data_IF_919262894868
#
_entry.id   IF_919262894868
#
_cell.length_a   1.000
_cell.length_b   1.000
_cell.length_c   1.000
_cell.angle_alpha   90.00
_cell.angle_beta   90.00
_cell.angle_gamma   90.00
#
_symmetry.space_group_name_H-M   'P 1'
#
loop_
_entity.id
_entity.type
_entity.pdbx_description
1 polymer ?
#
# COMPACT_ATOMS: atom_id res chain seq x y z
N UNK A 1 -0.85 -8.86 17.84
CA UNK A 1 -1.47 -7.16 17.00
C UNK A 1 -2.53 -7.98 16.71
N UNK A 2 -3.74 -6.92 16.79
CA UNK A 2 -5.13 -7.15 17.08
C UNK A 2 -5.80 -5.93 16.77
N UNK A 3 -6.35 -5.47 15.22
CA UNK A 3 -7.07 -4.41 14.82
C UNK A 3 -7.90 -4.65 13.74
N UNK A 4 -9.22 -4.51 13.27
CA UNK A 4 -10.12 -4.85 12.02
C UNK A 4 -9.24 -4.72 11.05
N UNK A 5 -8.47 -4.14 10.86
CA UNK A 5 -8.39 -3.77 9.51
C UNK A 5 -6.38 -4.10 9.16
N UNK A 6 -6.17 -5.27 10.66
CA UNK A 6 -4.81 -5.63 10.15
C UNK A 6 -5.24 -7.65 10.36
N UNK A 7 -5.10 -7.80 9.65
CA UNK A 7 -4.87 -9.70 9.17
C UNK A 7 -4.57 -10.07 10.11
N UNK A 8 -5.23 -10.81 11.15
CA UNK A 8 -4.89 -11.50 12.15
C UNK A 8 -3.61 -12.61 11.69
N UNK A 9 -2.50 -12.77 12.24
CA UNK A 9 -1.58 -14.10 12.13
C UNK A 9 -1.75 -15.11 13.14
N UNK A 10 -2.35 -16.07 12.86
CA UNK A 10 -3.12 -17.57 13.49
C UNK A 10 -1.67 -18.48 14.02
N UNK A 11 -0.75 -18.46 12.91
CA UNK A 11 0.42 -19.45 13.16
C UNK A 11 0.95 -19.83 12.30
N UNK A 12 1.92 -20.71 12.67
CA UNK A 12 2.71 -21.30 11.27
C UNK A 12 2.55 -22.49 11.18
N UNK A 13 2.82 -23.21 9.24
CA UNK A 13 2.79 -24.54 9.31
C UNK A 13 4.24 -24.66 8.97
N UNK A 14 4.51 -25.86 9.33
CA UNK A 14 6.00 -27.03 9.37
C UNK A 14 5.70 -28.11 9.31
N UNK A 15 5.67 -28.76 7.73
CA UNK A 15 5.63 -30.08 7.53
C UNK A 15 6.29 -30.41 5.96
N UNK A 16 6.96 -31.28 6.49
CA UNK A 16 7.55 -31.80 4.54
C UNK A 16 8.61 -31.12 4.23
N UNK A 17 9.09 -30.07 4.63
CA UNK A 17 9.88 -29.32 4.18
C UNK A 17 9.27 -27.86 3.56
N UNK A 18 7.95 -27.55 3.81
CA UNK A 18 7.24 -26.58 3.94
C UNK A 18 7.36 -25.39 5.20
N UNK A 19 7.50 -24.29 4.77
CA UNK A 19 7.49 -23.52 5.84
C UNK A 19 6.26 -22.48 5.34
N UNK A 20 5.39 -22.48 6.13
CA UNK A 20 4.17 -21.56 5.61
C UNK A 20 3.87 -20.42 6.89
N UNK A 21 3.30 -19.59 6.46
CA UNK A 21 2.77 -18.82 7.52
C UNK A 21 1.28 -18.74 7.20
N UNK A 22 0.17 -18.59 8.46
CA UNK A 22 -1.44 -18.84 8.13
C UNK A 22 -1.82 -17.75 9.04
N UNK A 23 -2.91 -17.17 8.15
CA UNK A 23 -3.46 -15.85 8.48
C UNK A 23 -4.99 -16.10 8.16
N UNK A 24 -5.60 -15.09 8.42
CA UNK A 24 -7.48 -15.24 8.69
C UNK A 24 -7.58 -15.09 6.70
N UNK A 25 -8.38 -15.93 6.35
CA UNK A 25 -9.14 -16.12 5.61
C UNK A 25 -10.06 -15.15 4.77
N UNK A 26 -9.98 -14.65 3.44
CA UNK A 26 -10.46 -13.18 3.37
C UNK A 26 -10.58 -13.55 1.78
N UNK A 27 -12.11 -13.83 1.60
CA UNK A 27 -13.04 -14.54 0.59
C UNK A 27 -13.41 -13.69 -0.85
N UNK A 28 -12.81 -12.39 -0.84
CA UNK A 28 -13.06 -11.26 -1.89
C UNK A 28 -11.41 -11.47 -2.15
N UNK A 29 -10.00 -12.19 -1.90
CA UNK A 29 -8.49 -11.99 -2.16
C UNK A 29 -7.72 -10.64 -1.93
N UNK A 30 -7.50 -10.61 -2.67
CA UNK A 30 -6.49 -9.10 -2.84
C UNK A 30 -7.31 -7.89 -2.90
N UNK A 31 -6.81 -6.80 -2.65
CA UNK A 31 -7.51 -5.61 -3.03
C UNK A 31 -6.87 -4.99 -4.31
N UNK A 32 -5.62 -5.92 -5.35
CA UNK A 32 -5.15 -6.07 -6.42
C UNK A 32 -6.57 -7.15 -7.31
N UNK A 33 -6.86 -8.56 -6.79
CA UNK A 33 -7.50 -9.30 -7.15
C UNK A 33 -8.82 -8.08 -7.29
N UNK A 34 -9.63 -7.35 -6.03
CA UNK A 34 -10.62 -6.88 -6.38
C UNK A 34 -10.51 -5.73 -7.55
N UNK A 35 -9.54 -4.99 -7.50
CA UNK A 35 -9.61 -3.74 -8.68
C UNK A 35 -9.70 -4.78 -9.89
N UNK A 36 -9.33 -5.56 -10.06
CA UNK A 36 -9.03 -6.88 -11.87
C UNK A 36 -10.55 -6.77 -11.82
N UNK A 37 -11.51 -7.15 -10.88
CA UNK A 37 -12.81 -8.01 -11.14
C UNK A 37 -13.73 -6.91 -11.57
N UNK A 38 -14.09 -6.85 -13.33
CA UNK A 38 -15.20 -6.08 -13.50
C UNK A 38 -16.72 -6.39 -13.14
N UNK A 39 -17.02 -6.98 -12.57
CA UNK A 39 -18.51 -7.95 -11.82
C UNK A 39 -18.56 -7.08 -10.78
N UNK A 40 -17.32 -6.40 -9.47
CA UNK A 40 -17.66 -5.52 -8.81
C UNK A 40 -18.10 -3.86 -9.25
N UNK A 41 -18.75 -3.23 -8.92
CA UNK A 41 -18.83 -1.68 -9.03
C UNK A 41 -18.08 -1.45 -8.25
N UNK A 42 -17.05 -0.44 -7.97
CA UNK A 42 -16.41 0.36 -6.86
C UNK A 42 -16.79 2.00 -7.41
N UNK A 43 -17.54 2.26 -6.85
CA UNK A 43 -17.99 3.72 -7.40
C UNK A 43 -17.47 4.48 -5.79
N UNK A 44 -17.34 5.42 -6.00
CA UNK A 44 -16.34 6.46 -5.04
C UNK A 44 -16.42 6.47 -3.67
N UNK A 45 -17.55 6.31 -3.25
CA UNK A 45 -17.88 5.75 -1.74
C UNK A 45 -16.99 4.36 -1.13
N UNK A 46 -17.62 3.49 -2.21
CA UNK A 46 -16.53 2.15 -1.94
C UNK A 46 -14.89 2.22 -2.19
N UNK A 47 -14.65 3.29 -2.75
CA UNK A 47 -13.26 2.96 -3.03
C UNK A 47 -12.31 4.02 -1.69
N UNK A 48 -13.26 4.34 -1.76
CA UNK A 48 -13.04 5.49 -0.47
C UNK A 48 -13.09 4.91 0.98
N UNK A 49 -13.68 4.37 1.01
CA UNK A 49 -13.83 3.14 2.46
C UNK A 49 -12.82 2.10 2.49
N UNK A 50 -12.11 1.19 1.12
CA UNK A 50 -10.97 0.74 0.84
C UNK A 50 -9.51 1.42 1.32
N UNK A 51 -9.64 2.41 0.74
CA UNK A 51 -8.41 3.36 0.97
C UNK A 51 -8.51 3.86 2.68
N UNK A 52 -9.84 4.09 3.65
CA UNK A 52 -9.99 4.64 5.05
C UNK A 52 -9.42 3.23 6.07
N UNK A 53 -10.03 1.96 5.36
CA UNK A 53 -9.42 0.59 5.62
C UNK A 53 -8.00 0.72 6.14
N UNK A 54 -7.41 0.93 4.40
CA UNK A 54 -5.82 0.70 4.52
C UNK A 54 -5.29 1.74 5.65
N UNK A 55 -5.87 2.96 5.54
CA UNK A 55 -5.03 4.02 6.52
C UNK A 55 -5.08 3.77 7.77
N UNK A 56 -6.65 2.68 8.27
CA UNK A 56 -6.81 2.51 9.64
C UNK A 56 -5.53 1.30 10.29
N UNK A 57 -5.39 0.52 9.73
CA UNK A 57 -4.56 -0.83 9.39
C UNK A 57 -2.74 -0.38 9.56
N UNK A 58 -2.92 0.45 8.82
CA UNK A 58 -1.36 0.99 8.22
C UNK A 58 -1.17 2.27 9.82
N UNK A 59 -2.17 2.98 9.84
CA UNK A 59 -2.02 3.55 11.45
C UNK A 59 -1.77 2.85 13.20
N UNK A 60 -2.36 1.84 12.45
CA UNK A 60 -2.27 1.01 13.90
C UNK A 60 -0.96 0.29 13.53
N UNK A 61 -0.32 -0.42 12.86
CA UNK A 61 1.41 -0.73 12.28
C UNK A 61 1.71 0.45 12.85
N UNK A 62 2.42 1.63 12.14
CA UNK A 62 2.94 2.79 13.25
C UNK A 62 3.38 2.79 14.00
N UNK A 63 2.08 2.90 14.91
CA UNK A 63 1.89 2.90 15.96
C UNK A 63 2.31 2.27 16.85
N UNK A 64 2.54 1.36 16.61
CA UNK A 64 2.89 -0.43 17.08
C UNK A 64 4.60 -0.13 17.10
N UNK A 65 5.26 1.04 16.45
CA UNK A 65 6.65 0.98 15.77
C UNK A 65 6.71 -0.53 14.48
N UNK A 66 5.61 -0.43 14.16
CA UNK A 66 6.24 -2.13 13.11
C UNK A 66 5.98 -1.18 11.72
N UNK A 67 6.43 -1.54 10.87
CA UNK A 67 7.32 -1.19 9.74
C UNK A 67 6.54 -2.25 8.77
N UNK A 68 6.16 -2.14 7.51
CA UNK A 68 5.58 -3.18 7.00
C UNK A 68 6.25 -3.16 5.59
N UNK A 69 7.25 -2.61 4.95
CA UNK A 69 8.46 -2.66 4.08
C UNK A 69 8.04 -3.29 2.69
N UNK A 70 6.74 -4.10 2.50
CA UNK A 70 6.58 -4.68 1.39
C UNK A 70 4.84 -4.24 1.34
N UNK A 71 4.49 -3.05 1.39
CA UNK A 71 3.15 -2.67 1.21
C UNK A 71 2.71 -2.35 -0.46
N UNK A 72 1.50 -3.16 -0.55
CA UNK A 72 1.52 -3.14 -2.14
C UNK A 72 -0.32 -3.97 -2.08
N UNK A 73 -0.64 -3.36 -3.01
CA UNK A 73 -2.34 -3.95 -2.98
C UNK A 73 -2.36 -5.45 -3.08
N UNK A 74 -1.53 -6.51 -3.69
CA UNK A 74 -1.36 -7.90 -3.24
C UNK A 74 -1.31 -8.07 -1.64
N UNK A 75 -0.88 -7.06 -0.66
CA UNK A 75 -0.74 -7.28 0.73
C UNK A 75 -1.94 -6.56 0.90
N UNK A 76 -2.97 -6.64 0.60
CA UNK A 76 -3.98 -5.45 1.56
C UNK A 76 -5.20 -6.99 0.71
N UNK A 77 -5.85 -7.31 1.23
CA UNK A 77 -6.65 -8.62 1.36
C UNK A 77 -8.44 -8.14 2.32
N UNK A 78 -9.12 -8.44 1.60
CA UNK A 78 -10.49 -8.07 1.95
C UNK A 78 -11.87 -8.89 2.76
N UNK A 79 -12.23 -9.35 3.38
CA UNK A 79 -12.94 -10.18 3.73
C UNK A 79 -14.76 -10.05 3.27
N UNK A 80 -15.28 -11.10 3.45
CA UNK A 80 -16.72 -11.18 3.14
C UNK A 80 -17.89 -10.04 3.33
N UNK A 81 -17.05 -9.22 3.89
CA UNK A 81 -18.19 -7.76 4.37
C UNK A 81 -17.68 -6.56 4.15
N UNK A 82 -16.42 -6.96 3.03
CA UNK A 82 -15.62 -6.12 2.39
C UNK A 82 -14.72 -4.78 3.19
N UNK A 83 -14.16 -5.65 4.68
CA UNK A 83 -13.74 -5.02 5.10
C UNK A 83 -11.84 -4.99 4.48
N UNK A 84 -11.56 -4.11 4.41
CA UNK A 84 -9.67 -4.12 3.90
C UNK A 84 -9.30 -4.56 5.39
N UNK A 85 -8.02 -5.49 5.09
CA UNK A 85 -7.33 -5.73 6.41
C UNK A 85 -5.90 -5.64 5.56
N UNK A 86 -5.04 -5.25 5.68
CA UNK A 86 -3.54 -5.52 5.95
C UNK A 86 -3.04 -6.65 6.42
N UNK A 87 -2.25 -7.51 5.51
CA UNK A 87 -1.30 -8.59 5.53
C UNK A 87 0.09 -8.67 5.57
N UNK A 88 0.70 -9.67 5.40
CA UNK A 88 2.08 -10.15 5.11
C UNK A 88 2.76 -9.06 6.13
N UNK A 89 2.32 -8.04 7.02
CA UNK A 89 3.66 -7.62 7.76
C UNK A 89 4.11 -8.96 8.61
N UNK A 90 5.24 -8.45 8.97
CA UNK A 90 6.52 -9.39 9.71
C UNK A 90 7.09 -10.39 8.97
N UNK A 91 6.74 -10.34 7.21
CA UNK A 91 7.57 -11.39 6.61
C UNK A 91 8.88 -11.18 6.61
N UNK A 92 9.45 -9.81 6.42
CA UNK A 92 11.01 -9.65 6.29
C UNK A 92 11.54 -9.63 7.66
N UNK A 93 10.93 -9.34 8.62
CA UNK A 93 11.44 -9.96 10.06
C UNK A 93 11.55 -11.79 10.29
N UNK A 94 10.59 -12.43 9.62
CA UNK A 94 10.88 -13.91 9.81
C UNK A 94 11.88 -13.97 8.63
N UNK A 95 11.89 -13.44 7.78
CA UNK A 95 13.46 -14.21 6.58
C UNK A 95 14.62 -13.92 7.02
N UNK A 96 14.33 -12.55 7.82
CA UNK A 96 15.68 -12.45 8.76
C UNK A 96 16.06 -13.39 9.80
N UNK A 97 15.06 -13.46 10.72
CA UNK A 97 15.31 -14.17 11.54
C UNK A 97 15.63 -15.91 11.46
N UNK A 98 14.76 -16.23 10.27
CA UNK A 98 15.29 -17.57 10.13
C UNK A 98 16.38 -18.11 8.73
N UNK A 99 17.37 -16.50 8.50
CA UNK A 99 18.70 -16.38 7.82
C UNK A 99 18.41 -17.36 6.07
N UNK A 100 16.75 -16.96 5.82
CA UNK A 100 16.56 -17.27 4.34
C UNK A 100 16.93 -16.10 3.80
N UNK A 101 17.76 -16.38 2.42
CA UNK A 101 18.29 -15.83 1.65
C UNK A 101 16.90 -14.60 0.98
N UNK A 102 16.85 -13.40 1.02
CA UNK A 102 15.96 -12.74 0.24
C UNK A 102 16.25 -12.89 -1.14
N UNK A 103 14.79 -12.81 -2.22
CA UNK A 103 15.66 -13.50 -3.66
C UNK A 103 15.03 -11.68 -4.04
N UNK A 104 15.73 -11.45 -5.19
CA UNK A 104 15.89 -10.10 -5.58
C UNK A 104 14.32 -9.76 -6.00
N UNK A 105 13.03 -8.91 -5.64
CA UNK A 105 12.17 -8.73 -6.34
C UNK A 105 12.51 -8.53 -7.74
N UNK A 106 11.41 -8.74 -8.58
CA UNK A 106 11.30 -7.81 -9.84
C UNK A 106 11.09 -6.76 -9.91
N UNK A 107 10.95 -5.93 -11.31
CA UNK A 107 11.17 -4.57 -11.55
C UNK A 107 9.71 -4.57 -11.30
N UNK A 108 8.27 -5.15 -11.51
CA UNK A 108 6.80 -5.41 -11.21
C UNK A 108 6.82 -5.00 -9.32
N UNK A 109 7.49 -5.91 -8.71
CA UNK A 109 7.27 -5.77 -7.51
C UNK A 109 7.69 -4.14 -6.54
N UNK A 110 9.21 -4.08 -7.23
CA UNK A 110 9.48 -2.49 -7.07
C UNK A 110 8.48 -1.32 -7.06
N UNK A 111 7.67 -1.61 -7.71
CA UNK A 111 6.89 -0.29 -8.24
C UNK A 111 6.23 0.44 -6.86
N UNK A 112 6.11 -0.48 -6.04
CA UNK A 112 5.38 0.31 -4.98
C UNK A 112 6.48 0.64 -3.92
N UNK A 113 7.91 0.32 -4.35
CA UNK A 113 8.82 1.01 -3.57
C UNK A 113 9.15 1.92 -3.49
N UNK A 114 9.42 2.95 -2.61
CA UNK A 114 9.56 4.25 -2.53
C UNK A 114 11.28 4.40 -2.85
N UNK A 115 11.31 5.88 -3.95
CA UNK A 115 12.38 5.65 -4.34
C UNK A 115 13.82 5.93 -3.98
N UNK A 116 13.74 6.33 -2.59
CA UNK A 116 15.52 6.34 -1.67
C UNK A 116 15.44 4.71 -0.83
N UNK A 117 14.14 4.23 -1.07
CA UNK A 117 14.56 2.80 -1.02
C UNK A 117 15.12 1.77 -2.31
N UNK A 118 14.79 2.25 -2.88
CA UNK A 118 15.17 2.09 -4.38
C UNK A 118 16.56 2.15 -4.98
N UNK A 119 17.12 3.12 -3.98
CA UNK A 119 18.74 3.58 -4.36
C UNK A 119 19.50 2.75 -3.05
N UNK A 120 19.08 2.59 -2.40
CA UNK A 120 19.92 1.72 -0.67
C UNK A 120 19.03 0.25 -0.41
N UNK A 121 19.96 -0.45 -1.17
CA UNK A 121 19.53 -1.91 -1.07
C UNK A 121 19.62 -1.99 0.23
N UNK A 122 20.50 -1.68 1.77
CA UNK A 122 20.47 -1.98 2.72
C UNK A 122 19.10 -1.34 3.41
N UNK A 123 18.48 -0.28 3.29
CA UNK A 123 17.17 0.64 3.96
C UNK A 123 16.37 -0.97 3.29
N UNK A 124 16.07 -1.06 1.75
CA UNK A 124 15.37 -1.52 1.16
C UNK A 124 14.93 -3.17 2.09
N UNK A 125 15.75 -3.52 2.65
CA UNK A 125 15.17 -4.68 2.98
C UNK A 125 14.23 -4.96 4.59
N UNK A 126 14.65 -3.60 5.01
CA UNK A 126 13.49 -3.44 6.42
C UNK A 126 12.49 -2.43 6.30
N UNK A 127 12.84 -1.93 5.06
CA UNK A 127 11.85 -0.62 4.68
C UNK A 127 11.59 0.33 5.76
N UNK A 128 10.96 1.80 5.32
CA UNK A 128 10.82 2.63 6.36
C UNK A 128 9.51 3.16 6.52
N UNK A 129 9.27 3.64 7.80
CA UNK A 129 7.82 4.69 7.61
C UNK A 129 7.42 5.10 6.55
N UNK A 130 7.82 6.35 6.30
CA UNK A 130 8.16 7.50 4.97
C UNK A 130 8.04 6.33 3.83
N UNK A 131 8.84 4.88 4.05
CA UNK A 131 8.54 4.13 2.89
C UNK A 131 7.54 3.86 2.51
N UNK A 132 6.38 2.87 3.57
CA UNK A 132 5.31 2.77 3.62
C UNK A 132 4.06 3.42 3.36
N UNK A 133 4.20 5.41 3.74
CA UNK A 133 3.69 6.00 2.94
C UNK A 133 3.71 6.57 1.56
N UNK A 134 4.82 6.42 0.83
CA UNK A 134 5.01 6.15 -0.50
C UNK A 134 4.40 5.00 -0.87
N UNK A 135 4.85 4.01 -0.64
CA UNK A 135 3.86 2.79 -0.96
C UNK A 135 2.34 2.56 -0.97
N UNK A 136 1.45 3.07 0.50
CA UNK A 136 0.18 3.65 0.06
C UNK A 136 -0.33 4.63 -1.09
N UNK A 137 0.11 5.52 -1.16
CA UNK A 137 0.25 6.50 -2.24
C UNK A 137 -0.44 5.93 -3.40
N UNK A 138 0.89 4.52 -3.78
CA UNK A 138 0.59 3.96 -5.05
C UNK A 138 -0.29 2.88 -5.08
N UNK A 139 -1.08 2.24 -4.15
CA UNK A 139 -2.56 1.76 -4.02
C UNK A 139 -3.59 2.89 -4.08
N UNK A 140 -2.82 3.75 -3.74
CA UNK A 140 -4.51 5.20 -4.22
C UNK A 140 -4.65 5.31 -4.99
N UNK A 141 -3.06 5.78 -5.72
CA UNK A 141 -3.30 5.74 -7.18
C UNK A 141 -4.15 4.59 -7.97
N UNK A 142 -3.55 3.38 -7.44
CA UNK A 142 -4.76 1.97 -8.08
C UNK A 142 -5.94 2.41 -8.07
N UNK A 143 -5.73 2.21 -7.07
CA UNK A 143 -7.57 2.40 -6.29
C UNK A 143 -8.87 3.78 -7.39
N UNK A 144 -8.08 4.30 -7.33
CA UNK A 144 -8.58 5.85 -7.44
C UNK A 144 -8.93 5.74 -8.93
N UNK A 145 -7.73 5.10 -10.01
CA UNK A 145 -7.96 5.13 -11.53
C UNK A 145 -8.46 3.39 -11.89
N UNK A 146 -8.36 2.48 -10.79
CA UNK A 146 -9.19 1.39 -10.62
C UNK A 146 -7.79 0.50 -12.18
N UNK A 147 -6.77 0.54 -11.96
CA UNK A 147 -5.82 -0.03 -13.21
C UNK A 147 -4.65 -0.20 -12.15
N UNK A 148 -3.26 -1.05 -12.61
CA UNK A 148 -2.17 -1.29 -12.43
C UNK A 148 -1.24 0.10 -11.76
N UNK A 149 -0.01 0.03 -10.73
CA UNK A 149 0.22 0.47 -10.89
C UNK A 149 1.43 1.25 -11.86
N UNK A 150 1.17 2.73 -11.32
CA UNK A 150 2.24 3.36 -12.72
C UNK A 150 1.06 3.68 -14.38
N UNK A 151 -0.07 3.00 -14.44
CA UNK A 151 -1.00 2.77 -15.60
C UNK A 151 -1.23 3.66 -16.43
N UNK A 152 -1.17 5.34 -16.02
CA UNK A 152 -1.09 6.27 -16.96
C UNK A 152 -0.05 6.66 -16.92
N UNK A 153 1.05 6.28 -17.21
CA UNK A 153 2.40 6.58 -18.28
C UNK A 153 2.72 6.14 -19.32
N UNK A 154 1.85 4.68 -19.67
CA UNK A 154 2.26 4.39 -20.85
C UNK A 154 4.06 3.59 -20.67
N UNK A 155 4.36 2.96 -20.53
CA UNK A 155 5.62 2.47 -19.76
C UNK A 155 5.62 1.14 -18.90
N UNK A 156 6.72 0.15 -19.08
CA UNK A 156 6.86 -0.90 -18.54
C UNK A 156 7.77 -0.49 -17.12
N UNK A 157 7.75 -2.17 -16.61
CA UNK A 157 8.13 -1.63 -14.95
C UNK A 157 9.96 -1.23 -15.03
N UNK A 158 10.44 -2.40 -16.04
CA UNK A 158 11.70 -2.19 -15.90
C UNK A 158 12.37 -0.66 -16.71
N UNK A 159 11.68 -0.22 -17.83
CA UNK A 159 11.48 1.60 -17.92
C UNK A 159 11.32 2.27 -16.65
N UNK A 160 10.22 2.35 -15.60
CA UNK A 160 10.04 2.77 -14.44
C UNK A 160 10.68 2.99 -13.40
N UNK A 161 11.45 2.00 -13.15
CA UNK A 161 12.28 1.75 -11.94
C UNK A 161 13.65 2.20 -12.00
N UNK A 162 14.26 2.41 -13.00
CA UNK A 162 15.28 3.50 -13.31
C UNK A 162 15.13 4.75 -13.31
N UNK A 163 14.14 5.17 -13.85
CA UNK A 163 13.57 6.93 -13.47
C UNK A 163 13.00 7.55 -12.29
N UNK A 164 12.64 6.32 -10.84
CA UNK A 164 12.68 6.75 -10.03
C UNK A 164 13.43 6.48 -8.80
N UNK A 165 14.73 5.89 -9.66
CA UNK A 165 16.03 5.48 -8.90
C UNK A 165 16.96 6.57 -9.27
N UNK A 166 16.25 7.35 -10.55
CA UNK A 166 17.53 8.82 -10.67
C UNK A 166 16.80 10.01 -11.39
N UNK A 167 16.16 10.73 -10.59
CA UNK A 167 15.56 12.11 -10.69
C UNK A 167 16.32 13.03 -11.06
N UNK A 168 16.56 14.03 -11.95
CA UNK A 168 15.39 14.59 -13.17
C UNK A 168 15.01 13.96 -14.26
N UNK A 169 13.85 13.94 -14.67
CA UNK A 169 12.82 14.43 -14.51
C UNK A 169 11.88 13.42 -13.36
N UNK A 170 11.01 14.04 -12.49
CA UNK A 170 10.44 12.88 -11.68
C UNK A 170 9.16 12.07 -12.33
N UNK A 171 9.57 10.33 -12.16
CA UNK A 171 8.32 9.86 -12.79
C UNK A 171 7.27 9.58 -11.68
N UNK A 172 6.19 9.68 -12.12
CA UNK A 172 5.08 9.46 -10.55
C UNK A 172 3.89 9.11 -11.76
N UNK A 173 2.88 8.79 -11.01
CA UNK A 173 1.38 8.29 -11.48
C UNK A 173 0.59 9.84 -11.80
N UNK A 174 0.01 10.23 -12.85
CA UNK A 174 -0.92 10.92 -13.25
C UNK A 174 -2.43 10.37 -13.36
N UNK A 175 -2.96 11.44 -12.46
CA UNK A 175 -4.45 10.90 -11.79
C UNK A 175 -4.96 12.53 -12.12
N UNK A 176 -6.45 12.34 -12.94
CA UNK A 176 -7.33 13.23 -13.43
C UNK A 176 -8.26 13.49 -12.47
N UNK A 177 -8.39 14.75 -12.20
CA UNK A 177 -9.27 15.43 -10.96
C UNK A 177 -10.79 14.44 -11.47
N UNK A 178 -10.85 14.22 -12.72
CA UNK A 178 -12.25 13.23 -12.63
C UNK A 178 -12.36 11.79 -12.26
N UNK A 179 -11.34 11.55 -11.69
CA UNK A 179 -11.11 10.29 -10.81
C UNK A 179 -11.60 10.40 -9.37
N UNK A 180 -10.90 11.38 -8.73
CA UNK A 180 -10.99 11.52 -7.38
C UNK A 180 -11.56 13.24 -7.13
N UNK A 181 -12.08 13.13 -5.82
CA UNK A 181 -11.96 14.80 -5.25
C UNK A 181 -10.21 15.61 -5.25
N UNK A 182 -10.27 16.34 -5.66
CA UNK A 182 -9.05 17.35 -5.90
C UNK A 182 -7.94 16.65 -3.70
N UNK A 183 -8.82 17.14 -3.13
CA UNK A 183 -8.17 17.11 -1.39
C UNK A 183 -7.78 15.51 -1.46
N UNK A 184 -8.13 14.36 -2.24
CA UNK A 184 -7.43 13.20 -1.93
C UNK A 184 -6.29 13.18 -3.30
N UNK A 185 -6.52 14.04 -4.20
CA UNK A 185 -5.33 14.05 -5.13
C UNK A 185 -4.17 14.79 -4.98
N UNK A 186 -4.59 15.40 -3.94
CA UNK A 186 -3.53 16.71 -3.18
C UNK A 186 -2.72 15.74 -1.99
N UNK A 187 -3.40 15.05 -1.08
CA UNK A 187 -2.97 13.61 0.29
C UNK A 187 -2.21 13.00 -0.98
N UNK A 188 -2.74 12.02 -1.59
CA UNK A 188 -2.12 11.30 -2.62
C UNK A 188 -0.35 11.76 -3.11
N UNK A 189 -0.46 13.31 -3.45
CA UNK A 189 1.13 13.77 -4.04
C UNK A 189 1.86 14.31 -2.98
N UNK A 190 0.95 14.41 -1.26
CA UNK A 190 1.83 14.54 -0.49
C UNK A 190 2.40 12.96 0.17
N UNK A 191 1.99 12.20 -0.05
CA UNK A 191 2.39 10.47 -0.02
C UNK A 191 3.60 9.87 -0.88
N UNK A 192 3.63 10.54 -2.01
CA UNK A 192 4.93 10.09 -2.84
C UNK A 192 5.65 11.24 -3.20
N UNK A 193 6.12 12.04 -1.67
CA UNK A 193 7.14 13.06 -1.81
C UNK A 193 8.46 12.53 -2.49
N UNK A 194 9.47 12.72 -3.32
CA UNK A 194 10.64 12.35 -3.49
C UNK A 194 11.52 12.86 -2.34
N UNK A 195 11.52 13.63 -1.09
CA UNK A 195 11.44 13.89 0.16
C UNK A 195 11.07 13.25 0.89
N UNK A 196 12.01 11.49 1.47
CA UNK A 196 11.12 10.80 2.73
C UNK A 196 10.44 12.06 3.89
N UNK A 197 11.05 12.68 4.80
CA UNK A 197 10.33 13.48 5.88
C UNK A 197 9.73 14.69 5.28
N UNK A 198 9.48 14.40 3.98
CA UNK A 198 8.06 15.64 3.23
C UNK A 198 6.77 14.83 3.38
N UNK A 199 6.84 13.21 3.99
CA UNK A 199 6.03 13.05 3.88
C UNK A 199 5.31 12.68 4.92
N UNK A 200 3.93 12.64 4.76
CA UNK A 200 2.81 12.93 6.07
C UNK A 200 3.00 11.09 6.91
N UNK A 201 2.81 10.93 7.77
CA UNK A 201 2.81 10.15 8.85
C UNK A 201 0.80 9.67 8.79
N UNK A 202 1.13 8.12 9.01
CA UNK A 202 -0.52 7.90 9.05
C UNK A 202 -1.48 8.36 10.08
N UNK A 203 -0.82 9.09 10.75
CA UNK A 203 -2.07 9.92 11.48
C UNK A 203 -2.12 11.33 10.69
N UNK A 204 -1.61 11.87 10.82
CA UNK A 204 -1.83 12.87 9.68
C UNK A 204 -2.67 12.43 8.63
N UNK A 205 -2.52 11.86 7.72
CA UNK A 205 -3.14 11.66 6.68
C UNK A 205 -4.65 11.13 7.12
N UNK A 206 -4.80 9.85 8.02
CA UNK A 206 -5.86 10.09 8.73
C UNK A 206 -6.70 10.99 9.58
N UNK A 207 -6.28 12.07 10.16
CA UNK A 207 -6.80 13.36 10.20
C UNK A 207 -7.25 14.11 9.15
N UNK A 208 -6.88 14.44 8.13
CA UNK A 208 -6.90 15.04 6.96
C UNK A 208 -8.12 14.19 6.08
N UNK A 209 -7.89 13.32 5.89
CA UNK A 209 -9.43 12.47 5.97
C UNK A 209 -10.51 12.21 6.36
N UNK A 210 -10.72 12.21 7.87
CA UNK A 210 -11.48 12.10 8.28
C UNK A 210 -11.98 13.66 8.66
N UNK A 211 -11.49 14.73 8.31
CA UNK A 211 -11.56 16.03 8.30
C UNK A 211 -12.39 16.44 7.31
N UNK A 212 -12.42 15.79 5.65
CA UNK A 212 -12.48 15.82 4.56
C UNK A 212 -14.17 14.97 4.72
N UNK A 213 -13.86 14.02 5.38
CA UNK A 213 -15.14 13.32 5.51
C UNK A 213 -16.40 14.35 6.39
N UNK A 214 -16.07 14.48 7.06
CA UNK A 214 -16.72 15.83 7.99
C UNK A 214 -17.29 17.19 7.47
N UNK A 215 -16.18 17.24 6.52
CA UNK A 215 -17.25 18.83 5.73
C UNK A 215 -18.07 17.82 4.32
N UNK A 216 -17.62 16.93 4.01
CA UNK A 216 -18.76 16.33 2.84
C UNK A 216 -20.09 16.24 3.64
N UNK A 217 -20.35 15.97 5.06
CA UNK A 217 -21.54 15.31 5.87
C UNK A 217 -22.39 16.88 6.27
N UNK A 218 -21.66 17.86 6.49
CA UNK A 218 -22.45 19.19 6.84
C UNK A 218 -22.80 19.92 5.71
N UNK A 219 -22.50 19.15 4.26
CA UNK A 219 -23.51 20.05 2.82
C UNK A 219 -23.85 18.86 2.02
N UNK A 220 -24.47 18.28 2.91
CA UNK A 220 -25.47 17.04 2.30
C UNK A 220 -26.41 17.46 3.46
#
# INVERSE_FOLDING_TARGET
MRHENVNPFLGFFHDCGVFAIVTEFCSRGSLEDLLRNEDVKLDWMFKSSLLLDLIKGMKYLHHRKFIHGRLKSGNCVVDGRFVLKVTDYGYNEILQTQRIAHEEPSALELLWTAPELLRDPHAALHGTFAGDVYSFSIIMQEVVVRGPPFCTLEQTPEEIIPKLRKPPPLCRPVVSPDHAPMECIVLMKQCWNEVPDRRPSFDEIFDQVSCLYLKLYEHS
#
